data_IF_968687910149
#
_entry.id   IF_968687910149
#
_cell.length_a   1.000
_cell.length_b   1.000
_cell.length_c   1.000
_cell.angle_alpha   90.00
_cell.angle_beta   90.00
_cell.angle_gamma   90.00
#
_symmetry.space_group_name_H-M   'P 1'
#
loop_
_entity.id
_entity.type
_entity.pdbx_description
1 polymer ?
#
# COMPACT_ATOMS: atom_id res chain seq x y z
N UNK A 1 18.15 2.68 -14.85
CA UNK A 1 18.17 4.16 -14.27
C UNK A 1 18.14 4.50 -12.83
N UNK A 2 18.93 4.62 -12.37
CA UNK A 2 18.70 4.55 -10.49
C UNK A 2 18.32 5.96 -10.21
N UNK A 3 17.84 5.62 -9.15
CA UNK A 3 16.83 6.42 -8.29
C UNK A 3 17.59 8.20 -8.11
N UNK A 4 18.88 8.28 -7.83
CA UNK A 4 19.24 9.43 -8.15
C UNK A 4 18.94 10.29 -9.34
N UNK A 5 19.48 9.31 -10.52
CA UNK A 5 19.68 10.11 -11.91
C UNK A 5 17.94 10.19 -12.28
N UNK A 6 17.07 9.33 -11.63
CA UNK A 6 15.81 10.02 -12.12
C UNK A 6 15.28 11.43 -11.31
N UNK A 7 16.00 11.29 -9.89
CA UNK A 7 15.98 12.73 -9.48
C UNK A 7 16.15 13.84 -9.69
N UNK A 8 17.85 14.19 -10.66
CA UNK A 8 18.68 15.03 -11.30
C UNK A 8 17.82 15.37 -12.71
N UNK A 9 16.86 14.51 -13.27
CA UNK A 9 16.45 14.43 -14.16
C UNK A 9 15.06 14.98 -14.76
N UNK A 10 14.20 14.40 -13.41
CA UNK A 10 13.21 14.71 -13.32
C UNK A 10 12.96 16.02 -12.42
N UNK A 11 12.85 17.33 -12.25
CA UNK A 11 12.67 18.50 -11.01
C UNK A 11 11.33 18.45 -10.89
N UNK A 12 10.97 18.47 -9.10
CA UNK A 12 9.92 18.74 -8.92
C UNK A 12 8.99 19.21 -9.15
N UNK A 13 9.15 20.39 -9.77
CA UNK A 13 8.39 21.51 -10.66
C UNK A 13 7.71 20.84 -11.88
N UNK A 14 8.86 19.91 -12.71
CA UNK A 14 8.05 19.01 -13.85
C UNK A 14 7.09 18.02 -13.25
N UNK A 15 7.42 17.50 -12.24
CA UNK A 15 6.27 16.18 -11.62
C UNK A 15 5.00 17.33 -11.39
N UNK A 16 4.99 18.32 -10.50
CA UNK A 16 3.96 19.31 -10.44
C UNK A 16 3.15 19.89 -11.52
N UNK A 17 3.94 20.19 -12.51
CA UNK A 17 3.11 20.44 -13.66
C UNK A 17 2.31 19.48 -14.56
N UNK A 18 2.76 18.14 -14.17
CA UNK A 18 2.33 16.79 -15.16
C UNK A 18 0.44 16.63 -14.29
N UNK A 19 0.63 17.08 -12.77
CA UNK A 19 -0.91 17.34 -12.16
C UNK A 19 -1.07 18.66 -12.50
N UNK A 20 -0.97 19.70 -13.31
CA UNK A 20 -1.45 20.89 -13.42
C UNK A 20 -1.55 21.62 -12.32
N UNK A 21 -0.47 21.43 -11.74
CA UNK A 21 -0.29 22.37 -10.27
C UNK A 21 0.57 23.52 -10.34
N UNK A 22 0.80 24.84 -10.72
CA UNK A 22 1.59 25.68 -10.48
C UNK A 22 2.03 26.48 -9.26
N UNK A 23 2.91 26.50 -8.71
CA UNK A 23 3.33 27.03 -7.57
C UNK A 23 2.83 28.55 -8.18
N UNK A 24 2.91 29.05 -6.76
CA UNK A 24 3.18 30.78 -6.69
C UNK A 24 4.49 31.36 -6.26
N UNK A 25 4.55 32.50 -6.75
CA UNK A 25 6.04 33.21 -6.96
C UNK A 25 7.04 32.98 -5.81
N UNK A 26 6.08 32.43 -4.95
CA UNK A 26 6.94 32.24 -3.83
C UNK A 26 7.09 30.47 -3.56
N UNK A 27 6.69 29.78 -4.84
CA UNK A 27 6.77 27.91 -4.13
C UNK A 27 6.13 27.98 -3.60
N UNK A 28 4.44 28.51 -2.88
CA UNK A 28 3.34 27.80 -1.98
C UNK A 28 2.46 27.59 -2.88
N UNK A 29 2.03 26.03 -2.92
CA UNK A 29 1.06 25.34 -3.52
C UNK A 29 -0.39 25.29 -2.20
N UNK A 30 -1.65 25.58 -2.53
CA UNK A 30 -2.53 24.23 -1.33
C UNK A 30 -2.31 22.74 -1.55
N UNK A 31 -2.11 22.49 -0.45
CA UNK A 31 -1.82 21.22 -0.31
C UNK A 31 -2.74 20.14 -1.10
N UNK A 32 -2.37 18.87 -1.59
CA UNK A 32 -3.38 17.95 -2.12
C UNK A 32 -3.46 17.38 -1.34
N UNK A 33 -3.14 16.84 -0.48
CA UNK A 33 -3.03 15.83 1.00
C UNK A 33 -3.85 15.96 1.91
N UNK A 34 -4.88 17.14 2.03
CA UNK A 34 -5.75 17.46 3.03
C UNK A 34 -6.71 18.86 2.19
N UNK A 35 -7.63 18.76 3.08
CA UNK A 35 -8.46 19.89 3.06
C UNK A 35 -7.87 21.23 3.43
N UNK A 36 -7.55 22.21 2.77
CA UNK A 36 -7.06 23.80 2.98
C UNK A 36 -7.29 24.74 2.34
N UNK A 37 -7.90 25.96 2.62
CA UNK A 37 -8.43 26.82 2.44
C UNK A 37 -6.89 27.59 1.80
N UNK A 38 -6.00 27.83 2.25
CA UNK A 38 -4.89 28.74 2.22
C UNK A 38 -3.70 27.75 1.37
N UNK A 39 -2.44 28.54 0.68
CA UNK A 39 -1.46 27.35 0.27
C UNK A 39 -0.36 27.31 1.68
N UNK A 40 -0.50 26.28 2.71
CA UNK A 40 0.07 25.35 3.75
C UNK A 40 0.99 24.64 2.88
N UNK A 41 1.43 24.73 1.54
CA UNK A 41 2.41 23.54 1.24
C UNK A 41 3.84 24.45 0.21
N UNK A 42 4.78 24.41 0.96
CA UNK A 42 5.95 24.70 0.66
C UNK A 42 6.87 23.67 -0.38
N UNK A 43 6.95 24.45 -1.47
CA UNK A 43 8.11 23.36 -2.52
C UNK A 43 9.32 24.08 -2.61
N UNK A 44 10.11 23.18 -2.30
CA UNK A 44 11.90 23.73 -2.60
C UNK A 44 12.56 22.98 -4.15
N UNK A 45 12.51 23.86 -4.71
CA UNK A 45 13.04 23.17 -6.62
C UNK A 45 14.37 22.68 -6.08
N UNK A 46 15.41 23.53 -5.17
CA UNK A 46 16.53 22.98 -5.04
C UNK A 46 16.94 21.99 -4.74
N UNK A 47 16.28 21.29 -3.97
CA UNK A 47 16.46 20.32 -2.94
C UNK A 47 15.50 19.25 -3.79
N UNK A 48 14.43 19.81 -4.33
CA UNK A 48 13.97 18.51 -5.24
C UNK A 48 12.67 18.33 -4.34
N UNK A 49 12.17 18.66 -3.43
CA UNK A 49 11.45 18.19 -1.65
C UNK A 49 10.35 19.16 -1.75
N UNK A 50 9.17 18.74 -0.88
CA UNK A 50 8.00 19.52 -0.84
C UNK A 50 7.83 19.14 1.48
N UNK A 51 7.37 20.32 1.75
CA UNK A 51 6.55 20.41 2.89
C UNK A 51 5.35 21.23 3.00
N UNK A 52 4.14 20.61 3.90
CA UNK A 52 3.38 21.25 4.11
C UNK A 52 3.02 21.55 5.24
N UNK A 53 3.10 22.91 6.02
CA UNK A 53 3.09 23.28 7.15
C UNK A 53 1.82 23.16 7.89
N UNK A 54 0.76 22.73 7.37
CA UNK A 54 -0.82 22.20 7.55
C UNK A 54 -0.98 20.68 8.17
N UNK A 55 -0.49 20.17 7.31
CA UNK A 55 -0.52 18.03 7.87
C UNK A 55 0.83 17.73 8.18
N UNK A 56 1.65 18.21 7.68
CA UNK A 56 3.46 18.13 8.17
C UNK A 56 3.80 17.04 6.94
N UNK A 57 2.68 16.53 5.94
CA UNK A 57 3.53 15.88 5.14
C UNK A 57 4.99 16.34 4.12
N UNK A 58 5.92 15.72 4.29
CA UNK A 58 7.43 15.69 3.81
C UNK A 58 7.43 14.84 2.88
N UNK A 59 8.09 15.02 1.59
CA UNK A 59 8.62 14.30 0.82
C UNK A 59 9.69 14.70 -0.63
N UNK A 60 9.74 13.58 -1.44
CA UNK A 60 10.60 13.93 -2.76
C UNK A 60 9.10 13.98 -4.32
N UNK A 61 9.99 14.12 -5.04
CA UNK A 61 9.09 13.70 -6.41
C UNK A 61 8.99 12.19 -6.92
N UNK A 62 9.50 11.28 -6.08
CA UNK A 62 8.61 9.67 -6.18
C UNK A 62 7.80 10.04 -4.96
N UNK A 63 8.18 9.88 -3.40
CA UNK A 63 7.26 10.50 -2.62
C UNK A 63 5.96 11.47 -3.10
N UNK A 64 5.78 11.92 -3.56
CA UNK A 64 4.71 12.96 -4.40
C UNK A 64 4.07 11.93 -5.34
N UNK A 65 4.53 11.35 -5.99
CA UNK A 65 4.05 10.51 -6.78
C UNK A 65 2.85 9.37 -6.55
N UNK A 66 3.74 8.61 -5.30
CA UNK A 66 3.10 7.67 -4.62
C UNK A 66 2.12 8.06 -3.68
N UNK A 67 1.98 9.11 -2.87
CA UNK A 67 0.83 9.89 -2.03
C UNK A 67 -0.52 10.46 -3.49
N UNK A 68 0.16 10.87 -4.40
CA UNK A 68 -1.15 11.58 -5.54
C UNK A 68 -1.60 9.96 -6.04
N UNK A 69 -1.45 9.16 -5.85
CA UNK A 69 -1.50 8.20 -7.18
C UNK A 69 -1.93 6.65 -6.17
N UNK A 70 -1.56 6.75 -4.69
CA UNK A 70 -2.16 5.86 -3.93
C UNK A 70 -1.14 4.56 -4.12
N UNK A 71 0.00 4.71 -4.32
CA UNK A 71 0.87 3.37 -5.69
C UNK A 71 1.51 3.29 -4.86
N UNK A 72 2.54 2.01 -5.10
CA UNK A 72 3.52 1.52 -4.77
C UNK A 72 4.61 2.04 -5.21
N UNK A 73 6.12 2.36 -4.28
CA UNK A 73 7.41 3.09 -4.64
C UNK A 73 7.86 2.38 -6.06
N UNK A 74 7.52 1.34 -6.63
CA UNK A 74 8.23 0.38 -7.63
C UNK A 74 7.11 1.55 -8.65
N UNK A 75 6.15 1.27 -8.81
CA UNK A 75 4.72 2.01 -9.80
C UNK A 75 5.28 3.51 -9.81
N UNK A 76 5.67 4.45 -8.75
CA UNK A 76 5.86 5.21 -8.88
C UNK A 76 7.22 6.04 -9.39
N UNK A 77 8.13 4.80 -9.22
CA UNK A 77 9.48 5.12 -9.70
C UNK A 77 9.14 4.97 -11.51
N UNK A 78 8.57 4.09 -11.53
CA UNK A 78 8.30 3.81 -13.06
C UNK A 78 7.04 5.03 -14.15
N UNK A 79 6.73 5.17 -13.28
CA UNK A 79 5.71 6.32 -13.56
C UNK A 79 6.63 8.00 -13.46
N UNK A 80 7.81 7.83 -13.05
CA UNK A 80 8.83 9.22 -12.69
C UNK A 80 9.33 9.05 -13.96
N UNK A 81 9.74 7.78 -14.00
CA UNK A 81 11.09 7.50 -15.42
C UNK A 81 10.20 7.74 -17.17
N UNK A 82 8.73 7.57 -17.05
CA UNK A 82 8.34 7.97 -18.38
C UNK A 82 8.28 9.33 -18.58
N UNK A 83 7.83 10.30 -17.32
CA UNK A 83 8.24 11.82 -17.58
C UNK A 83 9.30 12.20 -18.00
N UNK A 84 10.21 11.72 -18.27
CA UNK A 84 11.97 12.32 -18.32
C UNK A 84 11.51 12.39 -19.70
N UNK A 85 11.83 13.63 -20.02
CA UNK A 85 12.44 14.33 -21.63
C UNK A 85 13.30 13.28 -21.96
N UNK A 86 12.86 13.00 -23.50
CA UNK A 86 14.14 11.90 -24.33
C UNK A 86 14.63 10.66 -23.63
N UNK A 87 13.03 10.26 -22.99
CA UNK A 87 13.42 8.67 -23.14
C UNK A 87 12.29 7.75 -24.04
N UNK A 88 12.48 8.56 -25.24
CA UNK A 88 11.34 7.59 -26.35
C UNK A 88 12.62 6.41 -26.85
N UNK A 89 12.83 5.56 -25.88
CA UNK A 89 13.22 4.04 -26.13
C UNK A 89 13.41 3.55 -25.20
N UNK A 90 12.39 2.80 -24.36
CA UNK A 90 12.59 1.24 -24.24
C UNK A 90 11.53 0.75 -23.73
N UNK A 91 10.69 0.43 -24.51
CA UNK A 91 9.84 -1.11 -24.75
C UNK A 91 9.65 -1.44 -23.61
N UNK A 92 8.70 -2.04 -22.50
CA UNK A 92 8.70 -2.90 -21.38
C UNK A 92 9.48 -4.35 -21.41
N UNK A 93 10.72 -4.74 -21.32
CA UNK A 93 11.23 -5.68 -21.51
C UNK A 93 10.51 -6.31 -20.39
N UNK A 94 9.50 -7.28 -20.76
CA UNK A 94 9.27 -8.15 -19.74
C UNK A 94 10.49 -9.12 -19.04
N UNK A 95 10.88 -9.49 -17.79
CA UNK A 95 11.91 -10.34 -17.63
C UNK A 95 11.35 -11.53 -18.32
N UNK A 96 12.10 -11.96 -19.53
CA UNK A 96 12.12 -13.08 -20.06
C UNK A 96 13.16 -14.24 -19.22
N UNK A 97 12.48 -14.70 -18.33
CA UNK A 97 12.74 -15.86 -17.71
C UNK A 97 13.63 -16.82 -18.80
N UNK A 98 14.97 -17.01 -19.65
CA UNK A 98 15.56 -17.74 -19.82
C UNK A 98 15.55 -18.88 -19.67
N UNK A 99 14.49 -20.23 -19.67
CA UNK A 99 14.77 -21.55 -19.04
C UNK A 99 15.38 -21.93 -19.96
N UNK A 100 16.92 -22.30 -20.28
CA UNK A 100 17.95 -22.31 -20.92
C UNK A 100 18.18 -24.63 -20.71
N UNK A 101 17.50 -24.85 -19.68
CA UNK A 101 18.37 -26.11 -19.58
C UNK A 101 17.50 -27.19 -19.01
N UNK A 102 15.81 -27.22 -19.60
CA UNK A 102 15.15 -28.25 -19.70
C UNK A 102 14.77 -29.26 -21.01
N UNK A 103 15.13 -28.74 -22.04
CA UNK A 103 15.16 -29.40 -23.36
C UNK A 103 15.86 -30.94 -24.01
N UNK A 104 16.49 -31.19 -22.97
CA UNK A 104 17.65 -32.19 -23.29
C UNK A 104 16.74 -33.71 -22.53
N UNK A 105 15.58 -33.86 -21.60
CA UNK A 105 15.44 -34.75 -20.56
C UNK A 105 14.13 -35.95 -21.59
N UNK A 106 13.02 -35.25 -22.86
CA UNK A 106 11.63 -35.36 -23.16
C UNK A 106 11.88 -36.01 -24.43
N UNK A 107 12.95 -37.06 -24.78
CA UNK A 107 13.12 -38.52 -25.85
C UNK A 107 12.20 -39.53 -25.42
N UNK A 108 11.76 -39.82 -25.33
CA UNK A 108 10.31 -40.59 -24.66
C UNK A 108 9.07 -40.79 -25.84
N UNK A 109 9.32 -41.65 -26.85
CA UNK A 109 7.70 -41.64 -27.66
C UNK A 109 6.54 -42.42 -26.44
N UNK A 110 5.64 -41.80 -26.66
CA UNK A 110 4.67 -41.88 -25.95
C UNK A 110 4.04 -43.57 -26.60
N UNK A 111 3.56 -44.17 -25.84
CA UNK A 111 3.10 -45.31 -27.03
C UNK A 111 1.52 -44.75 -27.31
N UNK A 112 1.28 -45.40 -28.20
CA UNK A 112 -0.35 -45.24 -29.03
C UNK A 112 -1.17 -45.68 -27.44
N UNK A 113 -2.48 -44.76 -27.32
CA UNK A 113 -3.27 -45.09 -26.98
C UNK A 113 -4.43 -45.80 -27.68
N UNK A 114 -5.23 -46.94 -26.82
CA UNK A 114 -5.93 -48.12 -27.12
C UNK A 114 -7.47 -46.72 -27.55
N UNK A 115 -8.03 -47.11 -28.63
CA UNK A 115 -9.18 -46.43 -28.52
C UNK A 115 -10.18 -46.95 -27.87
N UNK A 116 -10.72 -47.14 -26.65
CA UNK A 116 -11.69 -47.33 -25.91
C UNK A 116 -13.35 -47.29 -26.88
N UNK A 117 -13.81 -48.40 -27.22
CA UNK A 117 -15.29 -48.36 -27.83
C UNK A 117 -16.39 -47.65 -26.37
N UNK A 118 -17.05 -46.91 -27.17
CA UNK A 118 -18.78 -46.32 -26.20
C UNK A 118 -19.00 -47.04 -25.64
N UNK A 119 -18.78 -47.62 -24.47
CA UNK A 119 -19.62 -48.47 -23.35
C UNK A 119 -20.95 -46.80 -23.36
N UNK A 120 -22.31 -47.42 -23.53
CA UNK A 120 -23.44 -47.01 -23.54
C UNK A 120 -23.84 -46.62 -21.41
N UNK A 121 -23.88 -45.50 -21.66
CA UNK A 121 -24.39 -44.45 -20.25
C UNK A 121 -26.10 -45.32 -20.16
N UNK A 122 -25.66 -46.11 -19.41
CA UNK A 122 -27.16 -46.91 -18.43
C UNK A 122 -27.24 -45.44 -17.18
N UNK A 123 -28.37 -44.76 -17.09
CA UNK A 123 -28.93 -43.75 -16.30
C UNK A 123 -29.29 -44.43 -14.95
N UNK A 124 -28.64 -44.84 -13.62
CA UNK A 124 -29.29 -44.20 -12.60
C UNK A 124 -29.84 -43.21 -12.00
N UNK A 125 -31.62 -43.11 -12.30
CA UNK A 125 -31.87 -42.03 -11.15
C UNK A 125 -31.81 -41.80 -9.58
N UNK A 126 -30.61 -41.16 -9.08
CA UNK A 126 -30.52 -41.04 -7.82
C UNK A 126 -31.28 -39.95 -7.77
N UNK A 127 -32.87 -40.22 -6.70
CA UNK A 127 -33.64 -39.36 -6.27
C UNK A 127 -32.93 -38.18 -5.35
N UNK A 128 -33.53 -37.03 -5.75
CA UNK A 128 -33.75 -35.37 -4.60
C UNK A 128 -33.79 -36.01 -3.18
N UNK A 129 -33.02 -35.87 -2.35
CA UNK A 129 -33.00 -35.45 -0.98
C UNK A 129 -33.09 -34.08 -0.36
N UNK A 130 -33.63 -32.91 -0.03
CA UNK A 130 -33.74 -31.47 0.15
C UNK A 130 -33.07 -31.53 1.86
N UNK A 131 -32.16 -30.70 1.96
CA UNK A 131 -31.63 -30.17 3.18
C UNK A 131 -30.39 -30.47 3.50
N UNK A 132 -29.03 -29.95 2.95
CA UNK A 132 -27.82 -30.06 3.64
C UNK A 132 -27.41 -28.32 3.21
N UNK A 133 -28.01 -27.60 3.87
CA UNK A 133 -27.58 -25.56 3.12
C UNK A 133 -27.43 -24.88 4.28
N UNK A 134 -27.25 -25.05 5.77
CA UNK A 134 -27.23 -24.08 6.52
C UNK A 134 -26.85 -24.13 7.92
N UNK A 135 -25.07 -25.10 7.88
CA UNK A 135 -24.51 -24.65 8.88
C UNK A 135 -23.11 -23.97 8.44
N UNK A 136 -22.63 -23.26 6.98
CA UNK A 136 -21.55 -22.72 7.48
C UNK A 136 -21.60 -21.29 7.50
N UNK A 137 -23.16 -20.62 7.91
CA UNK A 137 -23.09 -19.29 7.82
C UNK A 137 -22.92 -18.93 9.38
N UNK A 138 -23.52 -19.49 10.06
CA UNK A 138 -23.54 -19.56 11.78
C UNK A 138 -21.94 -19.08 12.63
N UNK A 139 -21.24 -19.88 12.05
CA UNK A 139 -19.74 -19.39 12.41
C UNK A 139 -19.01 -18.56 12.30
N UNK A 140 -19.65 -17.20 11.59
CA UNK A 140 -18.92 -16.57 10.59
C UNK A 140 -19.28 -15.31 11.49
N UNK A 141 -20.33 -14.92 12.38
CA UNK A 141 -21.21 -14.47 13.36
C UNK A 141 -19.87 -14.03 14.78
N UNK A 142 -19.73 -15.16 15.02
CA UNK A 142 -19.05 -15.51 16.60
C UNK A 142 -17.80 -15.31 16.20
N UNK A 143 -17.12 -15.10 15.54
CA UNK A 143 -15.73 -14.53 15.05
C UNK A 143 -15.28 -13.12 14.88
N UNK A 144 -16.38 -12.53 14.23
CA UNK A 144 -16.57 -10.79 14.58
C UNK A 144 -16.70 -9.98 15.59
N UNK A 145 -17.18 -10.98 16.87
CA UNK A 145 -17.60 -10.35 18.29
C UNK A 145 -16.06 -10.84 19.22
N UNK A 146 -15.41 -11.59 18.81
CA UNK A 146 -14.12 -11.78 19.20
C UNK A 146 -13.22 -10.71 18.97
N UNK A 147 -13.10 -10.23 18.11
CA UNK A 147 -11.78 -9.69 17.55
C UNK A 147 -11.81 -7.63 18.10
N UNK A 148 -13.44 -7.96 18.57
CA UNK A 148 -13.49 -6.42 19.66
C UNK A 148 -13.42 -6.37 21.09
N UNK A 149 -12.48 -7.23 21.41
CA UNK A 149 -12.62 -7.52 23.00
C UNK A 149 -11.32 -6.82 23.33
N UNK A 150 -10.21 -7.30 22.23
CA UNK A 150 -8.98 -7.23 23.15
C UNK A 150 -8.40 -5.46 23.03
N UNK A 151 -9.09 -4.94 23.12
CA UNK A 151 -8.84 -3.33 23.19
C UNK A 151 -8.92 -2.52 24.34
N UNK A 152 -8.52 -3.03 25.22
CA UNK A 152 -8.32 -2.34 26.79
C UNK A 152 -7.40 -3.50 27.62
N UNK A 153 -6.05 -3.16 27.41
CA UNK A 153 -5.04 -3.18 28.20
C UNK A 153 -4.07 -2.39 27.58
N UNK A 154 -3.38 -1.43 28.87
CA UNK A 154 -1.93 -0.73 28.47
C UNK A 154 -1.24 -0.68 27.14
N UNK A 155 -1.41 0.54 26.24
CA UNK A 155 -0.37 1.45 25.49
C UNK A 155 -0.16 2.39 26.83
N UNK A 156 1.58 2.05 26.83
CA UNK A 156 2.26 2.68 27.42
C UNK A 156 3.02 3.91 26.36
N UNK A 157 2.87 4.69 26.59
CA UNK A 157 3.51 5.39 25.73
C UNK A 157 5.23 5.94 25.63
N UNK A 158 5.98 6.37 24.42
CA UNK A 158 7.54 6.23 24.08
C UNK A 158 7.76 7.16 25.62
N UNK A 159 9.46 7.20 25.64
CA UNK A 159 10.50 7.00 27.00
C UNK A 159 10.47 8.74 26.75
N UNK A 160 10.17 9.74 25.49
CA UNK A 160 10.90 10.89 25.34
C UNK A 160 9.49 11.86 26.09
N UNK A 161 8.42 11.38 26.46
CA UNK A 161 7.59 12.24 27.42
C UNK A 161 7.11 11.92 28.50
N UNK A 162 8.14 10.98 29.44
CA UNK A 162 7.52 10.52 31.00
C UNK A 162 7.47 11.88 31.90
N UNK A 163 7.37 13.17 31.96
CA UNK A 163 7.73 13.87 32.53
C UNK A 163 6.19 14.72 32.62
N UNK A 164 5.30 14.71 31.93
CA UNK A 164 4.37 15.78 31.62
C UNK A 164 3.39 15.12 32.85
N UNK A 165 2.93 13.86 33.01
CA UNK A 165 1.86 12.98 33.44
C UNK A 165 2.13 12.47 34.80
N UNK A 166 2.94 12.88 35.43
CA UNK A 166 3.36 12.90 37.49
C UNK A 166 3.45 14.35 37.73
N UNK A 167 1.91 14.65 38.05
CA UNK A 167 1.35 15.49 39.00
C UNK A 167 1.14 14.60 40.19
N UNK A 168 1.48 15.28 41.19
CA UNK A 168 0.81 14.75 42.21
C UNK A 168 0.22 15.26 43.11
N UNK A 169 -0.33 13.07 42.92
CA UNK A 169 -1.97 13.06 43.76
C UNK A 169 -2.01 13.53 45.31
N UNK A 170 -2.44 14.73 45.44
CA UNK A 170 -2.72 15.39 46.94
C UNK A 170 -4.10 14.08 47.21
N UNK A 171 -3.80 13.16 48.44
CA UNK A 171 -4.62 12.58 48.73
C UNK A 171 -4.79 14.05 50.44
N UNK A 172 -5.82 14.24 50.03
CA UNK A 172 -6.63 14.57 51.28
C UNK A 172 -7.66 13.44 51.37
N UNK A 173 -6.68 12.87 52.68
CA UNK A 173 -7.15 11.75 53.20
C UNK A 173 -6.06 10.78 54.05
N UNK A 174 -5.91 11.31 55.22
CA UNK A 174 -6.55 10.51 56.49
C UNK A 174 -6.56 11.48 57.99
N UNK A 175 -7.70 12.47 58.22
CA UNK A 175 -8.21 12.44 59.22
C UNK A 175 -8.79 11.06 59.79
N UNK A 176 -8.39 10.37 60.27
CA UNK A 176 -8.65 9.52 61.08
C UNK A 176 -8.07 8.14 61.29
N UNK A 177 -7.19 8.59 62.39
CA UNK A 177 -6.79 7.76 63.16
C UNK A 177 -6.18 8.20 64.16
N UNK A 178 -7.08 8.69 65.27
CA UNK A 178 -6.60 8.41 66.72
C UNK A 178 -5.90 7.10 67.45
N UNK A 179 -4.74 7.57 67.83
CA UNK A 179 -3.73 6.55 68.86
C UNK A 179 -2.79 6.76 69.12
#
# INVERSE_FOLDING_TARGET
MDIKEIKSRLPILTVLSNYGIKPDRNNHIRCPFHDDETPSMKIYPETGTYHCFGCGKTGDQIQWIQDKEGCSQHEAILKAQSWIPGTAETEPQQPTIKNTTIEKALGRTLPPVPKHHRAQRQSQKILHQPGAGLQKVKNRLQRRQAVQQTKTLHYLPPKRQRRQYLQPLRAQDYRKRGL
#
